data_IF_662396910022
#
_entry.id   IF_662396910022
#
_cell.length_a   1.000
_cell.length_b   1.000
_cell.length_c   1.000
_cell.angle_alpha   90.00
_cell.angle_beta   90.00
_cell.angle_gamma   90.00
#
_symmetry.space_group_name_H-M   'P 1'
#
loop_
_entity.id
_entity.type
_entity.pdbx_description
1 polymer ?
#
# COMPACT_ATOMS: atom_id res chain seq x y z
N UNK A 1 55.92 -3.35 23.55
CA UNK A 1 55.14 -3.94 24.11
C UNK A 1 53.53 -3.33 24.33
N UNK A 2 53.89 -2.17 24.83
CA UNK A 2 52.87 -1.51 25.17
C UNK A 2 51.53 -0.88 24.10
N UNK A 3 52.49 -0.16 23.37
CA UNK A 3 52.00 0.62 21.91
C UNK A 3 50.64 -0.09 21.36
N UNK A 4 51.39 -1.45 21.28
CA UNK A 4 50.29 -2.62 20.05
C UNK A 4 49.05 -2.55 20.83
N UNK A 5 48.76 -2.82 22.17
CA UNK A 5 47.67 -2.83 22.79
C UNK A 5 46.99 -1.40 23.12
N UNK A 6 47.37 -0.56 23.09
CA UNK A 6 46.66 0.73 22.86
C UNK A 6 46.06 1.45 21.78
N UNK A 7 46.70 0.49 20.27
CA UNK A 7 46.04 0.46 19.41
C UNK A 7 45.01 -0.17 19.15
N UNK A 8 45.16 -1.63 19.46
CA UNK A 8 43.70 -2.61 19.94
C UNK A 8 42.61 -1.84 20.27
N UNK A 9 42.74 -1.64 21.25
CA UNK A 9 41.46 -0.94 22.14
C UNK A 9 41.31 0.29 21.11
N UNK A 10 41.76 1.10 20.86
CA UNK A 10 41.16 2.16 20.06
C UNK A 10 40.45 2.03 18.92
N UNK A 11 41.37 0.87 18.37
CA UNK A 11 40.66 0.53 16.85
C UNK A 11 39.32 -0.94 16.87
N UNK A 12 38.83 -0.93 18.45
CA UNK A 12 38.10 -2.04 18.81
C UNK A 12 36.97 -1.07 19.10
N UNK A 13 37.19 -0.07 19.84
CA UNK A 13 36.78 1.32 19.76
C UNK A 13 35.48 2.57 19.16
N UNK A 14 36.58 2.40 17.86
CA UNK A 14 36.22 3.32 17.09
C UNK A 14 35.75 2.12 15.96
N UNK A 15 35.43 0.79 16.03
CA UNK A 15 34.39 -0.22 15.01
C UNK A 15 33.24 -0.05 16.18
N UNK A 16 33.02 -0.11 17.47
CA UNK A 16 31.95 -0.22 18.30
C UNK A 16 31.16 1.12 17.97
N UNK A 17 31.63 2.67 18.13
CA UNK A 17 31.29 3.94 17.85
C UNK A 17 30.46 4.10 16.31
N UNK A 18 31.43 3.17 15.49
CA UNK A 18 30.50 3.55 14.21
C UNK A 18 29.80 2.39 14.04
N UNK A 19 29.74 1.30 15.01
CA UNK A 19 28.70 0.48 14.66
C UNK A 19 27.74 0.89 15.50
N UNK A 20 27.43 2.04 16.54
CA UNK A 20 26.53 2.25 17.31
C UNK A 20 25.86 3.79 16.39
N UNK A 21 26.66 4.39 15.75
CA UNK A 21 26.47 5.66 14.60
C UNK A 21 25.83 5.02 13.68
N UNK A 22 25.81 3.99 12.97
CA UNK A 22 25.35 3.48 12.11
C UNK A 22 23.81 2.82 12.74
N UNK A 23 23.50 2.39 13.92
CA UNK A 23 22.38 1.72 13.89
C UNK A 23 21.18 3.34 14.85
N UNK A 24 22.24 4.17 15.19
CA UNK A 24 21.52 5.59 15.54
C UNK A 24 20.44 6.14 14.94
N UNK A 25 21.05 6.01 13.17
CA UNK A 25 20.60 6.45 11.99
C UNK A 25 19.30 5.71 11.26
N UNK A 26 19.01 4.72 11.73
CA UNK A 26 17.23 4.28 11.83
C UNK A 26 16.09 5.31 12.19
N UNK A 27 16.60 6.43 12.15
CA UNK A 27 15.58 7.27 12.26
C UNK A 27 13.93 6.80 11.22
N UNK A 28 12.96 6.33 12.53
CA UNK A 28 11.51 6.36 11.93
C UNK A 28 11.27 6.92 10.72
N UNK A 29 10.88 6.09 9.67
CA UNK A 29 10.89 6.29 8.44
C UNK A 29 10.20 6.98 8.04
N UNK A 30 10.61 8.27 7.34
CA UNK A 30 9.85 9.60 6.72
C UNK A 30 8.95 9.15 5.58
N UNK A 31 8.49 7.84 5.37
CA UNK A 31 7.46 7.70 4.51
C UNK A 31 6.82 6.21 5.00
N UNK A 32 5.70 6.07 4.23
CA UNK A 32 5.14 4.61 4.40
C UNK A 32 5.98 3.72 3.90
N UNK A 33 5.15 2.46 4.75
CA UNK A 33 6.32 1.25 4.03
C UNK A 33 5.16 0.27 3.97
N UNK A 34 5.52 -0.35 2.77
CA UNK A 34 4.95 -1.80 2.53
C UNK A 34 5.69 -3.14 2.44
N UNK A 35 5.10 -3.83 2.65
CA UNK A 35 6.25 -5.03 2.57
C UNK A 35 5.04 -6.65 2.35
N UNK A 36 6.02 -7.29 1.75
CA UNK A 36 5.10 -8.70 1.88
C UNK A 36 6.22 -9.66 2.43
N UNK A 37 5.47 -10.26 3.45
CA UNK A 37 6.38 -11.12 4.04
C UNK A 37 5.61 -12.49 3.88
N UNK A 38 6.19 -13.47 4.90
CA UNK A 38 6.00 -14.94 4.79
C UNK A 38 4.97 -15.06 3.85
N UNK A 39 5.61 -14.84 2.25
CA UNK A 39 4.86 -15.21 0.91
C UNK A 39 5.92 -16.03 0.04
N UNK A 40 5.69 -16.65 -0.50
CA UNK A 40 6.35 -18.11 -1.62
C UNK A 40 6.70 -17.10 -2.22
N UNK A 41 8.00 -17.36 -2.97
CA UNK A 41 8.68 -16.24 -4.22
C UNK A 41 7.99 -16.59 -5.05
N UNK A 42 6.98 -18.13 -5.33
CA UNK A 42 6.43 -18.33 -6.76
C UNK A 42 4.76 -17.84 -6.34
N UNK A 43 4.33 -17.10 -5.39
CA UNK A 43 3.18 -15.86 -5.53
C UNK A 43 3.96 -14.61 -5.83
N UNK A 44 4.84 -14.03 -4.74
CA UNK A 44 5.52 -13.24 -5.06
C UNK A 44 6.21 -12.11 -6.44
N UNK A 45 6.12 -12.92 -7.12
CA UNK A 45 6.42 -12.67 -8.85
C UNK A 45 5.37 -12.64 -9.31
N UNK A 46 4.21 -12.98 -8.86
CA UNK A 46 2.50 -12.42 -10.01
C UNK A 46 2.04 -11.48 -9.02
N UNK A 47 2.68 -10.89 -7.77
CA UNK A 47 1.83 -9.81 -7.70
C UNK A 47 2.20 -8.28 -7.91
N UNK A 48 1.54 -7.49 -8.08
CA UNK A 48 1.54 -6.50 -8.51
C UNK A 48 1.04 -5.16 -7.71
N UNK A 49 1.49 -3.97 -6.77
CA UNK A 49 0.72 -3.17 -5.99
C UNK A 49 1.06 -1.54 -6.74
N UNK A 50 -0.22 -1.37 -6.94
CA UNK A 50 -0.04 0.14 -7.06
C UNK A 50 -0.87 0.84 -6.18
N UNK A 51 -0.74 2.22 -6.25
CA UNK A 51 -1.13 3.77 -5.16
C UNK A 51 -1.68 4.82 -6.18
N UNK A 52 -2.83 5.17 -5.64
CA UNK A 52 -3.17 6.35 -5.82
C UNK A 52 -3.70 7.22 -4.21
N UNK A 53 -3.37 8.25 -4.66
CA UNK A 53 -3.85 10.02 -3.68
C UNK A 53 -5.04 10.12 -4.00
N UNK A 54 -5.85 10.35 -2.99
CA UNK A 54 -7.03 10.81 -2.72
C UNK A 54 -7.71 10.65 -4.08
N UNK A 55 -7.95 9.46 -5.03
CA UNK A 55 -8.50 8.79 -5.84
C UNK A 55 -10.20 9.07 -5.37
N UNK A 56 -10.70 9.88 -6.79
CA UNK A 56 -12.58 9.99 -6.63
C UNK A 56 -13.09 8.50 -7.44
N UNK A 57 -11.78 8.50 -8.89
CA UNK A 57 -11.99 7.57 -9.62
C UNK A 57 -10.98 6.81 -10.43
N UNK A 58 -10.81 5.44 -10.18
CA UNK A 58 -9.82 4.66 -10.87
C UNK A 58 -10.29 3.84 -11.71
N UNK A 59 -9.98 3.78 -13.03
CA UNK A 59 -10.18 2.84 -14.42
C UNK A 59 -9.42 1.46 -13.90
N UNK A 60 -9.60 0.27 -13.98
CA UNK A 60 -8.57 -0.85 -14.41
C UNK A 60 -9.19 -0.87 -16.17
N UNK A 61 -8.28 -1.38 -16.95
CA UNK A 61 -8.51 -1.83 -18.40
C UNK A 61 -6.91 -2.24 -18.97
N UNK A 62 -7.21 -3.80 -19.78
CA UNK A 62 -5.88 -4.08 -20.77
C UNK A 62 -4.63 -3.99 -19.71
N UNK A 63 -4.80 -4.72 -18.44
CA UNK A 63 -4.12 -5.19 -17.56
C UNK A 63 -3.48 -3.68 -16.77
N UNK A 64 -3.89 -2.64 -16.78
CA UNK A 64 -3.32 -1.12 -16.32
C UNK A 64 -4.58 -0.36 -15.77
N UNK A 65 -4.33 0.43 -14.72
CA UNK A 65 -4.27 0.82 -13.74
C UNK A 65 -4.42 2.51 -13.50
N UNK A 66 -5.50 3.22 -14.10
CA UNK A 66 -5.50 4.37 -14.57
C UNK A 66 -6.17 5.27 -13.90
N UNK A 67 -5.96 6.71 -13.35
CA UNK A 67 -6.81 7.80 -13.13
C UNK A 67 -7.70 7.95 -13.99
N UNK A 68 -8.78 8.68 -13.88
CA UNK A 68 -9.86 9.60 -14.39
C UNK A 68 -9.22 10.35 -15.86
N UNK A 69 -8.16 10.76 -15.30
CA UNK A 69 -7.31 11.41 -16.42
C UNK A 69 -6.85 10.81 -17.51
N UNK A 70 -6.66 9.42 -17.64
CA UNK A 70 -6.20 8.24 -18.30
C UNK A 70 -4.53 8.75 -17.71
N UNK A 71 -4.17 8.88 -17.01
CA UNK A 71 -2.64 8.93 -16.19
C UNK A 71 -2.27 7.28 -15.64
N UNK A 72 -1.81 6.28 -15.94
CA UNK A 72 -1.32 5.13 -15.28
C UNK A 72 -0.46 5.29 -13.94
N UNK A 73 -1.31 4.47 -13.05
CA UNK A 73 -1.13 4.37 -12.12
C UNK A 73 0.58 3.60 -11.54
N UNK A 74 1.35 4.39 -10.31
CA UNK A 74 2.71 3.89 -10.72
C UNK A 74 2.23 2.38 -9.73
N UNK A 75 3.31 1.20 -10.06
CA UNK A 75 3.10 0.20 -9.44
C UNK A 75 4.86 0.59 -8.35
N UNK A 76 4.39 0.35 -6.87
CA UNK A 76 5.09 0.72 -6.34
C UNK A 76 5.85 -1.23 -5.70
N UNK A 77 5.47 -2.23 -5.59
CA UNK A 77 5.76 -3.70 -5.96
C UNK A 77 5.66 -3.86 -7.66
N UNK A 78 6.82 -4.70 -7.69
CA UNK A 78 6.49 -5.50 -8.83
C UNK A 78 7.61 -6.42 -9.07
N UNK A 79 7.50 -7.86 -8.34
CA UNK A 79 8.25 -8.77 -8.32
C UNK A 79 9.46 -8.72 -6.93
N UNK A 80 8.90 -7.58 -6.11
CA UNK A 80 10.18 -7.04 -5.18
C UNK A 80 8.50 -7.12 -3.58
N UNK A 81 9.51 -7.39 -3.01
CA UNK A 81 8.75 -8.28 -1.64
C UNK A 81 8.42 -6.74 -0.56
N UNK A 82 9.24 -5.11 -1.00
CA UNK A 82 9.18 -4.57 -0.33
C UNK A 82 9.57 -3.01 -1.12
N UNK A 83 8.62 -1.80 -0.65
CA UNK A 83 8.50 -0.72 -1.36
C UNK A 83 7.95 0.73 0.04
N UNK A 84 8.62 2.12 -0.32
CA UNK A 84 8.18 3.18 0.86
C UNK A 84 7.32 4.32 -0.52
N UNK A 85 6.42 4.89 -0.08
CA UNK A 85 6.06 5.49 -0.88
C UNK A 85 5.16 6.67 0.25
N UNK A 86 5.04 8.13 -0.25
CA UNK A 86 5.14 9.52 0.16
C UNK A 86 3.82 9.29 1.32
N UNK A 87 4.25 9.59 2.69
CA UNK A 87 3.84 9.32 3.69
C UNK A 87 2.29 11.13 3.99
N UNK A 88 2.49 11.96 3.10
CA UNK A 88 2.33 13.21 3.18
C UNK A 88 0.98 13.14 2.15
N UNK A 89 -0.38 12.20 3.33
CA UNK A 89 -1.32 12.23 2.11
C UNK A 89 -2.57 11.89 3.22
N UNK A 90 -3.59 12.49 2.90
CA UNK A 90 -4.79 12.48 3.26
C UNK A 90 -5.56 10.81 3.24
N UNK A 91 -5.81 10.53 1.97
CA UNK A 91 -6.08 9.51 1.76
C UNK A 91 -5.27 8.75 0.83
N UNK A 92 -5.53 7.43 0.30
CA UNK A 92 -4.35 6.47 -0.25
C UNK A 92 -5.23 5.11 -0.28
N UNK A 93 -4.74 4.62 -1.59
CA UNK A 93 -5.99 3.78 -1.76
C UNK A 93 -4.78 3.13 -2.30
N UNK A 94 -4.36 1.72 -2.13
CA UNK A 94 -3.41 0.62 -2.21
C UNK A 94 -4.67 -0.34 -3.24
N UNK A 95 -3.66 -0.56 -4.51
CA UNK A 95 -4.52 -1.93 -5.16
C UNK A 95 -3.32 -3.01 -5.77
N UNK A 96 -3.93 -4.08 -5.06
CA UNK A 96 -3.07 -5.20 -4.94
C UNK A 96 -3.31 -6.16 -6.23
N UNK A 97 -2.90 -6.55 -7.14
CA UNK A 97 -3.46 -7.75 -7.93
C UNK A 97 -2.56 -8.63 -7.99
N UNK A 98 -3.25 -10.28 -8.32
CA UNK A 98 -2.69 -11.10 -8.27
C UNK A 98 -2.82 -11.73 -9.51
N UNK A 99 -1.53 -11.57 -10.52
CA UNK A 99 -1.51 -13.29 -11.75
C UNK A 99 -2.02 -12.41 -12.74
N UNK A 100 -2.67 -10.89 -12.31
CA UNK A 100 -3.91 -10.39 -13.02
C UNK A 100 -5.25 -11.05 -13.27
N UNK A 101 -5.78 -11.69 -12.16
CA UNK A 101 -6.80 -12.67 -12.44
C UNK A 101 -7.16 -12.35 -11.37
N UNK A 102 -6.95 -11.65 -10.04
CA UNK A 102 -7.29 -11.41 -8.68
C UNK A 102 -6.68 -9.87 -8.17
N UNK A 103 -7.74 -9.54 -7.75
CA UNK A 103 -7.16 -8.22 -6.70
C UNK A 103 -7.80 -7.95 -5.20
N UNK A 104 -7.39 -6.95 -4.79
CA UNK A 104 -7.75 -6.48 -3.25
C UNK A 104 -7.57 -4.42 -3.34
N UNK A 105 -8.55 -4.21 -2.51
CA UNK A 105 -7.49 -2.80 -2.59
C UNK A 105 -7.74 -2.64 -0.93
N UNK A 106 -6.99 -1.70 -0.87
CA UNK A 106 -7.12 -1.51 0.52
C UNK A 106 -6.60 0.11 0.91
N UNK A 107 -7.94 0.81 1.55
CA UNK A 107 -8.24 2.28 1.65
C UNK A 107 -7.21 2.73 2.96
N UNK A 108 -6.72 3.63 2.78
CA UNK A 108 -5.65 4.30 3.92
C UNK A 108 -6.34 5.46 4.14
N UNK A 109 -6.60 6.12 5.42
CA UNK A 109 -7.50 7.13 5.70
C UNK A 109 -6.34 7.78 6.89
N UNK A 110 -5.62 9.09 6.85
CA UNK A 110 -5.03 9.44 7.61
C UNK A 110 -5.39 10.83 8.78
N UNK A 111 -5.77 10.70 9.90
CA UNK A 111 -6.01 12.18 10.58
C UNK A 111 -4.85 12.92 10.80
N UNK A 112 -3.57 12.23 11.17
CA UNK A 112 -2.33 12.89 11.06
C UNK A 112 -1.46 12.58 9.52
N UNK A 113 -1.45 13.47 8.69
CA UNK A 113 -0.92 13.10 7.63
C UNK A 113 1.19 12.90 7.74
N UNK A 114 1.13 13.48 8.86
CA UNK A 114 2.68 13.38 9.40
C UNK A 114 3.52 12.03 10.05
N UNK A 115 2.22 11.27 10.45
CA UNK A 115 2.65 9.60 10.62
C UNK A 115 2.76 8.91 9.58
N UNK A 116 3.69 8.13 10.09
CA UNK A 116 4.12 7.18 8.96
C UNK A 116 3.22 5.70 9.09
N UNK A 117 2.69 5.15 8.07
CA UNK A 117 2.26 3.65 8.03
C UNK A 117 3.05 2.40 7.78
N UNK A 118 3.25 2.11 8.64
CA UNK A 118 3.72 0.59 8.02
C UNK A 118 2.95 -0.77 7.54
N UNK A 119 2.86 -1.12 7.00
CA UNK A 119 1.72 -2.32 6.01
C UNK A 119 2.43 -3.24 5.56
N UNK A 120 2.37 -4.35 6.23
CA UNK A 120 3.03 -5.83 6.34
C UNK A 120 1.44 -6.74 5.79
N UNK A 121 2.20 -7.14 4.41
CA UNK A 121 0.71 -7.88 3.88
C UNK A 121 1.78 -9.83 3.63
N UNK A 122 0.64 -10.26 3.47
CA UNK A 122 0.72 -12.11 3.86
C UNK A 122 -0.30 -12.75 2.22
N UNK A 123 0.74 -12.93 1.27
CA UNK A 123 -0.79 -14.34 0.31
C UNK A 123 -0.50 -15.60 1.02
N UNK A 124 -1.61 -15.62 0.77
CA UNK A 124 -1.74 -17.47 0.74
C UNK A 124 -2.87 -17.87 0.14
N UNK A 125 -2.31 -19.33 -0.54
CA UNK A 125 -3.02 -20.03 -0.78
C UNK A 125 -3.88 -21.09 -0.15
N UNK A 126 -5.19 -21.10 -0.32
CA UNK A 126 -6.25 -21.87 0.78
C UNK A 126 -6.92 -22.84 -0.43
N UNK A 127 -6.69 -23.88 -0.73
CA UNK A 127 -7.56 -24.26 -1.32
C UNK A 127 -7.16 -23.86 -3.17
N UNK A 128 -8.50 -23.47 -3.85
CA UNK A 128 -8.58 -22.63 -4.45
C UNK A 128 -9.12 -20.89 -4.63
N UNK A 129 -8.60 -21.02 -3.29
CA UNK A 129 -9.08 -19.70 -2.64
C UNK A 129 -7.64 -18.34 -1.97
N UNK A 130 -7.25 -17.74 -2.98
CA UNK A 130 -5.97 -16.93 -2.87
C UNK A 130 -6.82 -15.79 -1.66
N UNK A 131 -6.06 -15.56 -0.56
CA UNK A 131 -6.48 -14.97 0.58
C UNK A 131 -5.28 -13.62 0.72
N UNK A 132 -5.27 -12.59 0.86
CA UNK A 132 -4.64 -11.51 1.88
C UNK A 132 -4.50 -11.13 3.16
N UNK A 133 -3.88 -11.23 3.99
CA UNK A 133 -3.88 -11.33 5.45
C UNK A 133 -2.82 -10.15 5.39
N UNK A 134 -2.92 -9.22 6.19
CA UNK A 134 -2.14 -8.36 7.14
C UNK A 134 -2.05 -7.48 7.80
N UNK A 135 -1.35 -6.33 8.48
CA UNK A 135 -1.31 -5.50 9.29
C UNK A 135 -1.26 -4.51 9.16
N UNK A 136 -2.11 -3.68 9.27
CA UNK A 136 -1.26 -1.94 9.24
C UNK A 136 -1.14 -1.05 10.21
N UNK A 137 0.08 -1.18 10.92
CA UNK A 137 0.66 -0.23 11.79
C UNK A 137 0.69 1.31 11.80
N UNK A 138 -0.67 1.93 12.57
CA UNK A 138 -0.88 3.11 12.06
C UNK A 138 0.25 4.07 13.49
N UNK A 139 1.07 3.37 14.18
CA UNK A 139 1.86 4.03 15.27
C UNK A 139 0.47 4.19 16.70
N UNK A 140 0.64 6.01 16.67
CA UNK A 140 0.26 5.80 18.41
C UNK A 140 -1.48 5.80 17.29
N UNK A 141 -2.24 5.44 16.64
CA UNK A 141 -3.54 5.23 16.50
C UNK A 141 -3.56 3.59 16.57
N UNK A 142 -2.55 2.48 16.82
CA UNK A 142 -2.77 1.12 17.35
C UNK A 142 -2.94 0.51 15.70
N UNK A 143 -2.96 -0.55 15.42
CA UNK A 143 -2.71 -2.11 15.05
C UNK A 143 -4.31 -2.43 14.15
N UNK A 144 -4.09 -2.30 12.96
CA UNK A 144 -5.41 -3.04 12.09
C UNK A 144 -4.49 -4.11 11.26
N UNK A 145 -5.73 -5.52 11.93
CA UNK A 145 -5.32 -6.76 11.47
C UNK A 145 -6.30 -6.94 10.09
N UNK A 146 -6.14 -7.60 9.33
CA UNK A 146 -7.25 -7.79 8.41
C UNK A 146 -7.21 -9.03 7.83
N UNK A 147 -8.07 -9.96 7.05
CA UNK A 147 -7.62 -11.05 6.12
C UNK A 147 -9.14 -11.16 5.27
N UNK A 148 -8.22 -11.11 4.25
CA UNK A 148 -10.12 -11.31 2.93
C UNK A 148 -9.10 -11.74 2.02
N UNK A 149 -10.38 -12.76 1.32
CA UNK A 149 -10.30 -13.33 -0.04
C UNK A 149 -9.77 -12.24 -1.02
N UNK A 150 -9.09 -12.89 -2.29
CA UNK A 150 -8.91 -11.66 -2.95
C UNK A 150 -9.92 -11.49 -3.93
N UNK A 151 -10.12 -10.64 -4.62
CA UNK A 151 -12.05 -10.49 -5.65
C UNK A 151 -11.28 -11.38 -6.73
N UNK A 152 -12.30 -11.52 -7.87
CA UNK A 152 -11.96 -11.55 -9.19
C UNK A 152 -11.87 -10.17 -9.80
N UNK A 153 -10.84 -10.02 -11.00
CA UNK A 153 -10.34 -9.07 -11.42
C UNK A 153 -10.68 -9.24 -12.92
N UNK A 154 -12.32 -8.60 -13.29
CA UNK A 154 -12.51 -8.05 -14.38
C UNK A 154 -11.55 -7.54 -15.01
N UNK A 155 -11.88 -8.35 -17.04
CA UNK A 155 -11.29 -7.07 -17.98
C UNK A 155 -11.23 -5.81 -17.96
N UNK A 156 -11.94 -5.17 -17.34
CA UNK A 156 -12.03 -3.75 -17.93
C UNK A 156 -13.44 -3.36 -16.61
N UNK A 157 -13.18 -2.38 -15.49
CA UNK A 157 -14.33 -1.83 -14.53
C UNK A 157 -13.72 -0.91 -14.43
N UNK A 158 -14.34 0.86 -13.64
CA UNK A 158 -14.35 1.46 -12.97
C UNK A 158 -14.61 1.44 -11.45
N UNK A 159 -13.58 1.91 -10.67
CA UNK A 159 -14.10 2.25 -8.97
C UNK A 159 -14.04 3.18 -8.66
N UNK A 160 -15.40 4.09 -8.27
CA UNK A 160 -15.88 5.23 -7.66
C UNK A 160 -15.85 5.18 -6.03
N UNK A 161 -15.62 6.42 -5.84
CA UNK A 161 -15.24 6.99 -4.47
C UNK A 161 -16.23 7.86 -4.21
N UNK A 162 -17.77 8.10 -3.97
CA UNK A 162 -18.72 8.76 -3.38
C UNK A 162 -18.38 9.34 -2.66
N UNK A 163 -17.66 9.51 -1.49
CA UNK A 163 -17.51 9.71 -0.16
C UNK A 163 -15.85 10.89 -0.49
N UNK A 164 -15.63 10.58 -1.52
CA UNK A 164 -14.42 11.75 -2.22
C UNK A 164 -14.68 12.44 -3.44
N UNK A 165 -16.20 12.76 -3.78
CA UNK A 165 -16.43 13.16 -4.92
C UNK A 165 -16.67 14.99 -4.20
N UNK A 166 -16.39 15.89 -4.96
CA UNK A 166 -16.70 17.11 -4.58
C UNK A 166 -18.07 17.72 -4.24
N UNK A 167 -18.23 18.29 -3.68
CA UNK A 167 -19.84 18.95 -2.48
C UNK A 167 -20.23 19.89 -4.27
N UNK A 168 -19.92 20.01 -5.12
CA UNK A 168 -20.84 20.50 -5.90
C UNK A 168 -21.37 19.52 -6.82
N UNK A 169 -20.65 18.21 -6.92
CA UNK A 169 -21.04 17.40 -7.55
C UNK A 169 -21.79 16.37 -6.60
N UNK A 170 -22.12 16.65 -5.06
CA UNK A 170 -22.54 15.71 -4.43
C UNK A 170 -24.31 15.71 -4.21
N UNK A 171 -24.37 17.85 -4.45
CA UNK A 171 -25.76 18.51 -4.27
C UNK A 171 -26.46 18.31 -5.57
N UNK A 172 -26.68 17.59 -6.47
CA UNK A 172 -27.33 17.70 -8.04
C UNK A 172 -28.55 17.36 -7.55
N UNK A 173 -29.52 17.94 -7.28
CA UNK A 173 -30.66 16.96 -7.19
C UNK A 173 -31.23 16.28 -8.23
N UNK A 174 -30.80 15.96 -9.64
CA UNK A 174 -31.14 14.76 -10.35
C UNK A 174 -30.70 13.64 -9.76
N UNK A 175 -29.43 13.89 -8.84
CA UNK A 175 -28.97 12.44 -8.59
C UNK A 175 -29.19 12.91 -6.66
N UNK A 176 -30.12 13.26 -6.11
CA UNK A 176 -30.52 13.20 -5.01
C UNK A 176 -30.93 11.84 -4.60
N UNK A 177 -31.10 11.07 -5.08
CA UNK A 177 -31.57 9.43 -4.93
C UNK A 177 -30.19 8.50 -4.52
N UNK A 178 -28.52 9.84 -4.66
CA UNK A 178 -27.57 9.06 -4.63
C UNK A 178 -26.64 9.03 -2.72
N UNK A 179 -27.19 9.98 -1.99
CA UNK A 179 -27.62 9.75 -0.79
C UNK A 179 -27.63 8.40 -0.32
N UNK A 180 -28.04 7.27 -0.97
CA UNK A 180 -28.37 5.90 -0.16
C UNK A 180 -26.93 5.58 -0.98
N UNK A 181 -26.19 5.87 -1.92
CA UNK A 181 -25.60 5.11 -2.60
C UNK A 181 -24.41 4.14 -1.77
N UNK A 182 -23.71 3.01 -2.25
CA UNK A 182 -22.48 2.46 -1.63
C UNK A 182 -21.53 3.68 -1.54
N UNK A 183 -20.51 3.82 -0.41
CA UNK A 183 -19.65 4.62 -0.42
C UNK A 183 -18.60 4.25 -1.14
N UNK A 184 -18.27 3.09 -2.02
CA UNK A 184 -17.73 2.46 -3.25
C UNK A 184 -18.17 1.75 -3.77
N UNK A 185 -18.44 1.95 -5.11
CA UNK A 185 -18.84 1.17 -6.49
C UNK A 185 -18.16 0.80 -7.80
N UNK A 186 -18.28 -0.49 -8.02
CA UNK A 186 -17.27 -1.68 -8.63
C UNK A 186 -18.19 -1.29 -9.89
N UNK A 187 -17.77 -0.93 -11.29
CA UNK A 187 -18.55 -0.56 -12.49
C UNK A 187 -18.27 -1.69 -13.26
N UNK A 188 -18.67 -2.63 -13.57
CA UNK A 188 -17.92 -3.87 -14.67
C UNK A 188 -18.04 -3.21 -16.70
N UNK A 189 -17.37 -2.92 -17.26
CA UNK A 189 -17.59 -2.59 -18.23
C UNK A 189 -17.41 -3.54 -19.30
N UNK A 190 -18.85 -4.26 -19.37
CA UNK A 190 -18.51 -5.01 -20.47
C UNK A 190 -18.34 -4.94 -21.80
N UNK A 191 -17.58 -5.74 -22.02
CA UNK A 191 -16.67 -5.34 -23.59
C UNK A 191 -17.84 -5.28 -25.28
#
# INVERSE_FOLDING_TARGET
MRTTWVILVATILAGVAIFFYFQSTNKTSATDTIRIINTPDSLLKKVKVHVAEDPVEVLYSNNTWMLADSAALPAILQNTSSDSFSRNYREKTIYLTYDNRLYHDIELRKTDTTAAFAIDLQLSAVADTVFVSGTINQGTAGIIAFRNPLSPLYKSFVVTYHDRLPDSVKNDTTRAALQSMATKVITVIEP
#
